data_IF_173630897616
#
_entry.id   IF_173630897616
#
_cell.length_a   1.000
_cell.length_b   1.000
_cell.length_c   1.000
_cell.angle_alpha   90.00
_cell.angle_beta   90.00
_cell.angle_gamma   90.00
#
_symmetry.space_group_name_H-M   'P 1'
#
loop_
_entity.id
_entity.type
_entity.pdbx_description
1 polymer ?
#
# COMPACT_ATOMS: atom_id res chain seq x y z
N UNK A 1 -6.21 -0.55 11.78
CA UNK A 1 -7.01 -0.97 10.59
C UNK A 1 -7.43 0.11 9.97
N UNK A 2 -7.61 0.22 8.81
CA UNK A 2 -8.21 1.76 8.49
C UNK A 2 -9.17 2.35 8.53
N UNK A 3 -10.34 1.10 9.42
CA UNK A 3 -11.39 1.24 9.98
C UNK A 3 -11.14 2.24 11.08
N UNK A 4 -10.26 2.24 12.04
CA UNK A 4 -9.86 2.48 13.36
C UNK A 4 -9.83 3.93 13.25
N UNK A 5 -9.07 4.32 11.96
CA UNK A 5 -8.72 5.86 11.82
C UNK A 5 -9.97 6.10 11.08
N UNK A 6 -11.08 5.45 10.49
CA UNK A 6 -12.39 6.47 10.25
C UNK A 6 -13.56 6.42 11.29
N UNK A 7 -13.57 5.27 12.17
CA UNK A 7 -14.40 5.00 13.76
C UNK A 7 -13.96 5.69 14.89
N UNK A 8 -12.32 6.58 14.58
CA UNK A 8 -11.91 7.66 15.87
C UNK A 8 -12.03 8.83 15.52
N UNK A 9 -12.51 9.09 14.45
CA UNK A 9 -12.69 10.26 13.87
C UNK A 9 -14.28 10.79 13.96
N UNK A 10 -14.68 11.98 14.37
CA UNK A 10 -16.26 12.56 14.30
C UNK A 10 -15.99 13.82 13.16
N UNK A 11 -16.16 13.74 11.63
CA UNK A 11 -16.53 14.85 10.89
C UNK A 11 -17.47 15.19 10.54
N UNK A 12 -17.38 16.54 11.04
CA UNK A 12 -18.40 17.32 10.23
C UNK A 12 -19.14 17.74 9.09
N UNK A 13 -18.52 16.92 8.21
CA UNK A 13 -19.09 16.73 7.11
C UNK A 13 -18.68 15.76 5.93
N UNK A 14 -19.50 14.88 5.18
CA UNK A 14 -19.05 14.41 4.12
C UNK A 14 -17.34 14.73 3.58
N UNK A 15 -17.47 15.66 3.57
CA UNK A 15 -16.21 16.32 2.35
C UNK A 15 -14.74 16.56 3.30
N UNK A 16 -15.31 17.19 4.38
CA UNK A 16 -14.03 16.87 5.33
C UNK A 16 -13.87 15.55 5.67
N UNK A 17 -14.32 14.42 5.55
CA UNK A 17 -13.82 13.13 6.04
C UNK A 17 -13.26 12.66 5.03
N UNK A 18 -13.87 12.89 3.16
CA UNK A 18 -13.13 12.64 2.48
C UNK A 18 -11.75 13.20 2.15
N UNK A 19 -11.55 14.28 2.16
CA UNK A 19 -10.36 14.95 2.60
C UNK A 19 -9.38 14.46 3.40
N UNK A 20 -9.84 14.36 4.65
CA UNK A 20 -8.65 13.72 5.82
C UNK A 20 -8.31 11.77 5.74
N UNK A 21 -9.63 11.26 5.02
CA UNK A 21 -9.03 10.09 4.35
C UNK A 21 -8.20 9.53 3.23
N UNK A 22 -8.01 10.44 2.43
CA UNK A 22 -7.05 10.89 1.29
C UNK A 22 -6.04 10.64 1.65
N UNK A 23 -5.79 12.04 2.57
CA UNK A 23 -4.61 12.16 3.02
C UNK A 23 -4.22 11.45 3.93
N UNK A 24 -4.58 10.76 4.75
CA UNK A 24 -4.60 9.57 5.66
C UNK A 24 -4.29 8.13 5.16
N UNK A 25 -4.87 8.07 3.88
CA UNK A 25 -4.62 6.64 3.23
C UNK A 25 -2.52 6.64 2.48
N UNK A 26 -2.64 7.94 1.43
CA UNK A 26 -1.67 8.70 0.81
C UNK A 26 -0.80 8.33 1.59
N UNK A 27 -0.53 9.46 2.70
CA UNK A 27 0.93 9.93 3.70
C UNK A 27 1.12 8.81 4.74
N UNK A 28 0.03 8.23 5.34
CA UNK A 28 0.56 7.36 6.37
C UNK A 28 0.19 5.33 5.67
N UNK A 29 -1.30 5.13 5.68
CA UNK A 29 -1.48 3.85 5.52
C UNK A 29 -1.05 2.92 4.92
N UNK A 30 -0.64 3.46 3.03
CA UNK A 30 0.32 3.01 2.00
C UNK A 30 1.55 3.22 2.26
N UNK A 31 2.50 3.58 2.82
CA UNK A 31 3.99 4.16 3.03
C UNK A 31 3.90 3.32 4.67
N UNK A 32 3.59 3.35 5.54
CA UNK A 32 4.25 3.19 6.97
C UNK A 32 2.93 2.04 7.92
N UNK A 33 1.98 1.60 7.06
CA UNK A 33 1.44 1.06 7.64
C UNK A 33 0.88 -0.28 7.48
N UNK A 34 1.63 -1.44 8.45
CA UNK A 34 2.28 -3.18 8.71
C UNK A 34 0.61 -3.68 8.41
N UNK A 35 1.24 -4.64 7.42
CA UNK A 35 0.17 -6.05 7.13
C UNK A 35 0.70 -7.24 7.43
N UNK A 36 0.13 -7.92 8.14
CA UNK A 36 0.34 -9.65 8.61
C UNK A 36 -0.09 -9.78 7.29
N UNK A 37 -1.09 -9.76 6.15
CA UNK A 37 -1.03 -10.51 4.80
C UNK A 37 0.38 -10.21 4.30
N UNK A 38 1.09 -9.18 4.52
CA UNK A 38 2.33 -8.88 3.54
C UNK A 38 3.70 -8.47 4.54
N UNK A 39 3.94 -9.83 4.79
CA UNK A 39 4.38 -10.02 5.86
C UNK A 39 5.17 -9.14 6.89
N UNK A 40 3.99 -8.21 7.10
CA UNK A 40 4.51 -7.14 8.14
C UNK A 40 4.89 -5.52 7.26
N UNK A 41 4.88 -5.35 6.12
CA UNK A 41 5.43 -4.37 5.73
C UNK A 41 3.98 -3.64 4.61
N UNK A 42 4.58 -2.20 4.76
CA UNK A 42 3.32 -1.17 3.76
C UNK A 42 2.76 -1.60 2.61
N UNK A 43 1.88 -1.40 1.87
CA UNK A 43 1.52 -1.87 0.91
C UNK A 43 2.11 -1.18 0.13
N UNK A 44 2.73 0.22 -0.29
CA UNK A 44 3.49 0.48 -1.66
C UNK A 44 4.46 -0.30 -1.20
N UNK A 45 5.52 -0.05 -0.37
CA UNK A 45 7.20 -1.30 0.10
C UNK A 45 6.45 -3.25 -0.67
N UNK A 46 5.33 -3.19 -0.39
CA UNK A 46 5.08 -4.42 -0.86
C UNK A 46 4.76 -4.16 -2.06
N UNK A 47 4.25 -3.77 -2.85
CA UNK A 47 3.82 -3.42 -4.30
C UNK A 47 5.43 -3.39 -4.92
N UNK A 48 5.95 -2.33 -4.59
CA UNK A 48 7.31 -2.44 -5.43
C UNK A 48 8.25 -3.71 -5.31
N UNK A 49 8.62 -4.27 -3.87
CA UNK A 49 9.27 -6.01 -3.72
C UNK A 49 8.40 -6.84 -4.93
N UNK A 50 7.34 -7.16 -5.26
CA UNK A 50 6.40 -7.64 -6.05
C UNK A 50 6.92 -7.50 -7.30
N UNK A 51 7.15 -5.89 -7.68
CA UNK A 51 7.33 -5.48 -8.78
C UNK A 51 8.56 -6.06 -9.59
N UNK A 52 9.51 -5.63 -8.10
CA UNK A 52 10.92 -6.54 -8.42
C UNK A 52 11.16 -7.86 -8.49
N UNK A 53 10.44 -8.23 -8.03
CA UNK A 53 10.36 -9.51 -8.05
C UNK A 53 10.05 -10.16 -9.32
N UNK A 54 8.98 -9.76 -10.18
CA UNK A 54 8.63 -9.61 -11.13
C UNK A 54 9.44 -9.57 -12.34
N UNK A 55 9.76 -8.30 -12.32
CA UNK A 55 11.35 -7.89 -13.25
C UNK A 55 12.58 -9.30 -13.04
N UNK A 56 12.65 -9.50 -12.16
CA UNK A 56 13.86 -10.39 -12.18
C UNK A 56 13.48 -11.39 -12.67
N UNK A 57 12.45 -12.47 -12.44
CA UNK A 57 12.05 -13.45 -13.00
C UNK A 57 11.72 -13.37 -14.66
N UNK A 58 11.27 -12.43 -14.85
CA UNK A 58 11.21 -12.29 -16.11
C UNK A 58 12.68 -12.38 -17.07
N UNK A 59 13.42 -11.47 -16.66
CA UNK A 59 15.19 -11.49 -16.81
C UNK A 59 15.94 -12.85 -17.09
N UNK A 60 15.10 -13.66 -15.78
CA UNK A 60 15.74 -14.84 -15.28
C UNK A 60 15.20 -16.06 -16.49
N UNK A 61 13.98 -15.70 -17.00
CA UNK A 61 13.47 -16.74 -17.95
C UNK A 61 13.80 -15.94 -19.53
N UNK A 62 14.33 -15.44 -19.82
CA UNK A 62 14.90 -15.45 -21.00
C UNK A 62 16.58 -16.24 -21.13
N UNK A 63 16.92 -17.10 -20.85
CA UNK A 63 18.31 -17.25 -21.70
C UNK A 63 17.82 -17.35 -22.97
N UNK A 64 18.10 -16.81 -23.95
CA UNK A 64 19.14 -16.92 -25.54
C UNK A 64 18.19 -18.25 -26.27
N UNK A 65 17.73 -17.96 -27.14
CA UNK A 65 17.72 -18.73 -28.27
C UNK A 65 18.59 -17.92 -29.61
N UNK A 66 19.79 -18.59 -29.75
CA UNK A 66 20.52 -18.39 -30.46
C UNK A 66 20.81 -19.64 -31.98
#
# INVERSE_FOLDING_TARGET
MKVEFVHQHHFATRAEARLKMATWIADFYNTTHRHSANDGIGPIPFEHHMAQARANTTTQVTPEVA
#
